data_IF_681862690632
#
_entry.id   IF_681862690632
#
_cell.length_a   1.000
_cell.length_b   1.000
_cell.length_c   1.000
_cell.angle_alpha   90.00
_cell.angle_beta   90.00
_cell.angle_gamma   90.00
#
_symmetry.space_group_name_H-M   'P 1'
#
loop_
_entity.id
_entity.type
_entity.pdbx_description
1 polymer ?
#
# COMPACT_ATOMS: atom_id res chain seq x y z
N UNK A 1 -17.76 14.12 7.25
CA UNK A 1 -18.59 15.31 8.00
C UNK A 1 -18.49 15.97 9.03
N UNK A 2 -18.65 17.10 8.93
CA UNK A 2 -17.80 17.64 10.15
C UNK A 2 -18.92 19.03 10.40
N UNK A 3 -19.37 19.00 11.86
CA UNK A 3 -20.85 19.26 12.45
C UNK A 3 -20.38 20.18 13.54
N UNK A 4 -20.38 21.53 13.61
CA UNK A 4 -20.15 22.87 15.00
C UNK A 4 -21.37 22.67 15.29
N UNK A 5 -21.52 21.41 16.44
CA UNK A 5 -22.79 21.99 17.47
C UNK A 5 -22.84 23.05 18.38
N UNK A 6 -21.61 24.26 18.82
CA UNK A 6 -21.61 25.03 19.35
C UNK A 6 -21.41 26.71 18.70
N UNK A 7 -21.34 26.92 17.84
CA UNK A 7 -21.99 27.61 16.99
C UNK A 7 -23.45 28.10 16.82
N UNK A 8 -23.34 29.84 16.42
CA UNK A 8 -24.59 30.01 16.54
C UNK A 8 -24.92 30.07 14.97
N UNK A 9 -24.27 30.03 13.79
CA UNK A 9 -24.91 29.68 12.61
C UNK A 9 -24.30 28.25 12.60
N UNK A 10 -25.11 27.06 11.55
CA UNK A 10 -24.22 25.61 11.23
C UNK A 10 -23.76 25.88 10.11
N UNK A 11 -22.37 25.75 9.80
CA UNK A 11 -21.93 25.23 8.79
C UNK A 11 -21.69 23.35 8.40
N UNK A 12 -21.80 23.25 7.23
CA UNK A 12 -21.77 21.96 7.20
C UNK A 12 -20.77 21.78 5.83
N UNK A 13 -19.86 20.90 6.14
CA UNK A 13 -18.97 20.38 5.06
C UNK A 13 -18.98 18.81 4.71
N UNK A 14 -19.02 18.36 3.53
CA UNK A 14 -19.43 16.70 3.39
C UNK A 14 -18.65 16.58 2.07
N UNK A 15 -17.55 15.96 2.75
CA UNK A 15 -16.84 15.32 1.53
C UNK A 15 -17.17 13.97 1.41
N UNK A 16 -16.92 12.95 0.21
CA UNK A 16 -17.38 11.31 0.40
C UNK A 16 -16.62 11.02 -0.79
N UNK A 17 -16.25 9.62 -0.48
CA UNK A 17 -15.49 8.63 -1.30
C UNK A 17 -16.68 7.25 -1.18
N UNK A 18 -17.31 7.18 -2.63
CA UNK A 18 -17.56 5.68 -2.68
C UNK A 18 -16.35 4.79 -2.61
N UNK A 19 -16.54 3.96 -1.52
CA UNK A 19 -15.73 2.35 -2.06
C UNK A 19 -16.55 1.44 -1.53
N UNK A 20 -16.37 0.35 -2.07
CA UNK A 20 -16.95 -1.12 -1.56
C UNK A 20 -16.48 -1.57 -0.21
N UNK A 21 -14.96 -1.41 -0.27
CA UNK A 21 -14.27 -1.63 1.27
C UNK A 21 -12.88 -0.80 0.78
N UNK A 22 -12.83 0.19 2.23
CA UNK A 22 -11.43 0.33 2.01
C UNK A 22 -10.72 0.96 3.39
N UNK A 23 -9.50 -0.02 3.31
CA UNK A 23 -8.72 -0.16 5.01
C UNK A 23 -8.56 1.58 5.13
N UNK A 24 -8.64 1.98 6.62
CA UNK A 24 -8.31 2.47 7.05
C UNK A 24 -7.22 2.97 8.20
N UNK A 25 -6.62 3.75 7.63
CA UNK A 25 -5.60 4.60 8.49
C UNK A 25 -5.65 5.69 9.27
N UNK A 26 -5.55 5.40 10.61
CA UNK A 26 -5.55 7.55 11.54
C UNK A 26 -3.97 7.41 12.58
N UNK A 27 -3.52 8.72 12.13
CA UNK A 27 -2.25 8.74 13.05
C UNK A 27 -2.87 10.01 13.60
N UNK A 28 -2.26 10.97 14.36
CA UNK A 28 -2.95 12.17 15.05
C UNK A 28 -3.40 13.17 14.11
N UNK A 29 -2.77 13.50 13.19
CA UNK A 29 -2.85 14.44 12.38
C UNK A 29 -3.49 14.53 11.11
N UNK A 30 -3.65 13.13 10.80
CA UNK A 30 -3.50 12.23 9.25
C UNK A 30 -4.49 11.00 9.24
N UNK A 31 -5.33 11.58 8.17
CA UNK A 31 -6.40 10.13 8.05
C UNK A 31 -6.26 9.98 6.63
N UNK A 32 -6.27 8.41 6.55
CA UNK A 32 -5.56 7.59 4.98
C UNK A 32 -6.59 6.98 4.92
N UNK A 33 -7.74 6.68 3.93
CA UNK A 33 -8.32 6.02 3.13
C UNK A 33 -7.47 5.16 1.79
N UNK A 34 -7.34 3.39 1.84
CA UNK A 34 -7.16 3.08 0.73
C UNK A 34 -7.96 2.34 0.33
N UNK A 35 -8.33 2.80 -0.89
CA UNK A 35 -9.38 2.03 -2.02
C UNK A 35 -8.99 1.57 -2.66
N UNK A 36 -8.97 -0.19 -3.25
CA UNK A 36 -9.10 -0.81 -4.48
C UNK A 36 -9.81 -0.34 -5.44
N UNK A 37 -8.83 -0.23 -6.26
CA UNK A 37 -9.38 0.47 -7.45
C UNK A 37 -9.90 -0.37 -8.28
N UNK A 38 -11.36 -0.13 -8.30
CA UNK A 38 -12.05 -1.30 -9.19
C UNK A 38 -12.25 -0.83 -10.34
N UNK A 39 -12.09 -2.06 -11.42
CA UNK A 39 -12.65 -1.82 -13.08
C UNK A 39 -14.29 -1.49 -13.05
N UNK A 40 -14.26 -0.15 -13.21
CA UNK A 40 -15.51 0.58 -12.83
C UNK A 40 -15.79 1.88 -12.51
N UNK A 41 -16.28 2.94 -13.30
CA UNK A 41 -16.61 4.08 -13.32
C UNK A 41 -16.42 5.03 -11.79
N UNK A 42 -14.98 6.01 -11.59
CA UNK A 42 -15.00 7.04 -11.30
C UNK A 42 -13.52 7.97 -11.77
N UNK A 43 -12.94 6.95 -11.95
CA UNK A 43 -11.51 7.20 -12.57
C UNK A 43 -11.21 7.60 -13.85
N UNK A 44 -11.08 8.24 -14.88
CA UNK A 44 -10.50 8.21 -16.17
C UNK A 44 -8.81 8.19 -16.14
N UNK A 45 -8.58 7.30 -16.81
CA UNK A 45 -6.98 6.73 -17.06
C UNK A 45 -7.14 5.08 -15.90
N UNK A 46 -7.85 4.47 -15.59
CA UNK A 46 -7.77 2.99 -15.51
C UNK A 46 -8.13 2.23 -17.02
N UNK A 47 -7.31 2.63 -17.92
CA UNK A 47 -7.83 1.78 -19.03
C UNK A 47 -7.00 0.25 -19.15
N UNK A 48 -6.59 -0.01 -18.15
CA UNK A 48 -5.44 -1.28 -18.30
C UNK A 48 -5.77 -2.15 -17.29
N UNK A 49 -7.04 -2.25 -16.68
CA UNK A 49 -7.15 -3.55 -15.48
C UNK A 49 -6.27 -3.86 -14.69
N UNK A 50 -5.74 -2.67 -14.38
CA UNK A 50 -4.26 -2.87 -13.27
C UNK A 50 -4.80 -3.19 -11.77
N UNK A 51 -4.56 -3.88 -11.11
CA UNK A 51 -4.35 -4.35 -9.77
C UNK A 51 -3.58 -2.60 -8.60
N UNK A 52 -4.59 -2.22 -8.74
CA UNK A 52 -3.85 -0.63 -7.47
C UNK A 52 -4.54 -0.53 -6.83
N UNK A 53 -4.20 0.62 -5.67
CA UNK A 53 -5.34 0.98 -4.92
C UNK A 53 -5.17 2.56 -4.84
N UNK A 54 -6.34 2.93 -4.98
CA UNK A 54 -6.28 4.50 -4.32
C UNK A 54 -6.23 5.15 -3.01
N UNK A 55 -4.83 5.82 -2.66
CA UNK A 55 -5.02 6.59 -1.62
C UNK A 55 -5.39 8.08 -1.19
N UNK A 56 -6.23 7.98 -0.47
CA UNK A 56 -6.36 9.66 -0.22
C UNK A 56 -6.16 9.91 1.17
N UNK A 57 -5.79 10.80 1.65
CA UNK A 57 -5.17 11.64 2.25
C UNK A 57 -5.89 12.55 2.95
N UNK A 58 -6.26 12.21 4.35
CA UNK A 58 -7.23 13.73 4.94
C UNK A 58 -6.06 14.18 6.24
N UNK A 59 -6.38 15.70 6.52
CA UNK A 59 -5.75 16.61 7.70
C UNK A 59 -7.33 16.23 8.90
N UNK A 60 -6.59 15.75 9.48
CA UNK A 60 -7.27 15.86 11.04
C UNK A 60 -6.95 16.42 12.18
N UNK A 61 -6.26 17.18 11.72
CA UNK A 61 -5.35 17.78 12.99
C UNK A 61 -6.03 18.78 13.70
N UNK A 62 -6.90 19.29 13.39
CA UNK A 62 -8.30 19.86 13.30
C UNK A 62 -9.80 18.99 13.80
N UNK A 63 -9.63 18.94 15.38
CA UNK A 63 -11.26 18.22 15.83
C UNK A 63 -12.43 18.97 14.98
N UNK A 64 -12.45 20.24 14.67
CA UNK A 64 -13.48 21.29 14.15
C UNK A 64 -13.61 20.74 12.92
N UNK A 65 -12.59 20.43 12.00
CA UNK A 65 -12.76 20.53 10.60
C UNK A 65 -11.78 18.97 10.17
N UNK A 66 -12.32 18.59 8.96
CA UNK A 66 -11.67 17.72 7.90
C UNK A 66 -11.29 17.99 6.95
N UNK A 67 -10.10 18.42 6.04
CA UNK A 67 -9.64 18.67 5.11
C UNK A 67 -8.95 17.48 4.19
N UNK A 68 -9.23 17.45 2.83
CA UNK A 68 -9.04 16.62 2.02
C UNK A 68 -7.65 17.31 1.24
N UNK A 69 -6.84 16.67 2.07
CA UNK A 69 -5.25 17.13 1.62
C UNK A 69 -5.05 16.79 0.05
N UNK A 70 -5.16 15.31 -0.20
CA UNK A 70 -4.65 14.68 -1.64
C UNK A 70 -4.93 13.28 -1.93
N UNK A 71 -4.49 13.19 -3.32
CA UNK A 71 -4.59 11.86 -3.80
C UNK A 71 -3.72 10.78 -4.97
N UNK A 72 -2.98 10.03 -4.46
CA UNK A 72 -2.20 9.32 -5.08
C UNK A 72 -2.78 7.80 -5.41
N UNK A 73 -1.75 6.84 -6.37
CA UNK A 73 -2.45 5.74 -6.32
C UNK A 73 -1.08 4.81 -6.25
N UNK A 74 -1.33 3.63 -5.43
CA UNK A 74 -0.56 2.96 -5.41
C UNK A 74 -0.42 1.75 -6.38
N UNK A 75 0.09 0.59 -7.02
CA UNK A 75 0.06 -0.58 -7.10
C UNK A 75 -0.07 -2.04 -6.39
N UNK A 76 -0.83 -3.16 -6.63
CA UNK A 76 -1.41 -4.15 -6.28
C UNK A 76 -2.14 -3.64 -5.33
N UNK A 77 -3.14 -4.70 -4.33
CA UNK A 77 -3.61 -4.63 -2.79
C UNK A 77 -3.28 -4.42 -1.83
N UNK A 78 -3.95 -3.39 -1.03
CA UNK A 78 -3.72 -3.02 0.18
C UNK A 78 -3.88 -4.13 1.17
N UNK A 79 -3.61 -5.06 1.83
CA UNK A 79 -4.14 -5.75 2.90
C UNK A 79 -4.84 -5.52 4.16
N UNK A 80 -3.79 -4.37 5.07
CA UNK A 80 -4.96 -3.60 6.12
C UNK A 80 -4.23 -2.47 6.53
N UNK A 81 -5.02 -2.15 7.62
CA UNK A 81 -4.69 -0.42 8.09
C UNK A 81 -3.06 -0.59 9.16
N UNK A 82 -2.56 -1.80 8.81
CA UNK A 82 -1.36 -1.84 8.81
C UNK A 82 -0.08 -1.96 8.33
N UNK A 83 -0.39 -2.38 6.98
CA UNK A 83 0.20 -1.89 5.99
C UNK A 83 0.21 -0.75 5.58
N UNK A 84 -0.49 0.53 6.12
CA UNK A 84 0.12 1.66 6.32
C UNK A 84 0.41 2.59 6.96
N UNK A 85 1.03 3.59 7.05
CA UNK A 85 1.98 4.17 7.89
C UNK A 85 2.11 5.67 7.21
N UNK A 86 1.99 6.67 8.01
CA UNK A 86 2.36 8.00 8.01
C UNK A 86 4.14 8.39 9.13
N UNK A 87 4.83 8.92 7.99
CA UNK A 87 5.86 9.42 8.77
C UNK A 87 6.52 10.61 7.87
N UNK A 88 7.30 11.41 9.43
CA UNK A 88 7.72 12.93 8.57
C UNK A 88 6.88 13.33 7.05
N UNK A 89 5.66 13.11 7.36
CA UNK A 89 4.83 13.89 5.83
C UNK A 89 4.69 13.39 4.56
N UNK A 90 5.05 11.93 5.05
CA UNK A 90 4.87 11.13 3.73
C UNK A 90 3.74 9.81 3.97
N UNK A 91 3.43 9.52 2.80
CA UNK A 91 2.56 8.34 3.78
C UNK A 91 3.40 6.75 3.01
N UNK A 92 3.65 5.88 3.66
CA UNK A 92 4.24 4.69 3.56
C UNK A 92 2.89 3.93 3.10
N UNK A 93 3.10 2.62 2.10
CA UNK A 93 1.87 1.76 2.16
C UNK A 93 2.93 0.63 1.06
N UNK A 94 2.48 -0.68 1.93
CA UNK A 94 2.83 -1.75 1.66
C UNK A 94 1.54 -2.36 0.68
N UNK A 95 1.97 -3.29 -0.50
CA UNK A 95 1.00 -3.55 -1.26
C UNK A 95 1.54 -5.17 -1.53
N UNK A 96 0.29 -5.95 -2.11
CA UNK A 96 0.54 -6.92 -2.71
C UNK A 96 0.05 -7.42 -4.52
N UNK A 97 0.97 -7.03 -5.38
CA UNK A 97 0.55 -7.44 -6.35
C UNK A 97 0.32 -8.91 -7.03
N UNK A 98 -1.32 -8.89 -7.24
CA UNK A 98 -1.52 -10.69 -7.09
C UNK A 98 -2.63 -10.46 -8.41
N UNK A 99 -1.45 -10.23 -9.56
CA UNK A 99 -2.21 -10.70 -10.96
C UNK A 99 -2.76 -12.04 -11.30
N UNK A 100 -2.83 -12.69 -10.67
CA UNK A 100 -3.13 -14.41 -10.73
C UNK A 100 -4.52 -14.21 -11.75
N UNK A 101 -5.36 -13.45 -11.45
CA UNK A 101 -6.52 -13.53 -12.89
C UNK A 101 -5.78 -12.48 -14.44
N UNK A 102 -4.93 -12.46 -14.39
CA UNK A 102 -4.84 -11.39 -15.49
C UNK A 102 -3.37 -11.83 -16.16
N UNK A 103 -2.96 -13.10 -15.66
CA UNK A 103 -1.96 -14.01 -16.32
C UNK A 103 -0.94 -13.67 -17.55
N UNK A 104 -2.56 -13.99 -18.53
CA UNK A 104 -2.14 -13.96 -19.68
C UNK A 104 -1.99 -11.90 -20.28
N UNK A 105 -1.66 -11.13 -19.67
CA UNK A 105 -1.58 -9.41 -19.30
C UNK A 105 0.30 -9.31 -19.40
N UNK A 106 0.79 -10.30 -18.08
CA UNK A 106 1.81 -9.81 -17.27
C UNK A 106 2.95 -10.66 -17.48
N UNK A 107 3.20 -11.69 -18.52
CA UNK A 107 3.48 -12.78 -18.99
C UNK A 107 5.02 -12.17 -19.39
N UNK A 108 6.22 -11.91 -18.49
CA UNK A 108 7.32 -12.53 -18.87
C UNK A 108 7.31 -13.82 -19.70
N UNK A 109 7.71 -13.95 -20.90
CA UNK A 109 7.60 -14.77 -22.04
C UNK A 109 8.47 -15.35 -21.93
N UNK A 110 8.53 -16.85 -21.67
CA UNK A 110 9.55 -17.97 -21.85
C UNK A 110 10.34 -17.80 -23.03
N UNK A 111 11.22 -18.48 -23.26
CA UNK A 111 11.94 -18.76 -24.33
C UNK A 111 11.10 -19.64 -25.47
N UNK A 112 10.46 -19.85 -25.64
CA UNK A 112 9.40 -20.47 -26.78
C UNK A 112 7.93 -19.20 -27.07
N UNK A 113 7.95 -18.29 -26.00
CA UNK A 113 7.17 -17.32 -26.36
C UNK A 113 5.37 -17.71 -25.81
N UNK A 114 5.69 -18.59 -24.42
CA UNK A 114 4.96 -18.81 -23.73
C UNK A 114 4.30 -18.06 -22.87
N UNK A 115 3.32 -17.03 -22.32
CA UNK A 115 2.96 -16.58 -21.27
C UNK A 115 3.70 -17.13 -19.73
N UNK A 116 4.37 -16.62 -18.51
CA UNK A 116 4.79 -17.42 -17.29
C UNK A 116 4.02 -16.34 -16.42
N UNK A 117 3.90 -16.94 -15.46
CA UNK A 117 2.83 -16.03 -14.23
C UNK A 117 3.90 -16.57 -13.13
N UNK A 118 4.88 -14.90 -12.99
CA UNK A 118 6.24 -15.51 -11.85
C UNK A 118 5.70 -15.66 -10.20
N UNK A 119 4.16 -15.47 -10.02
CA UNK A 119 3.72 -15.38 -8.86
C UNK A 119 3.52 -14.48 -8.16
N UNK A 120 2.47 -13.56 -7.22
CA UNK A 120 2.64 -12.51 -6.18
C UNK A 120 3.80 -11.74 -5.83
N UNK A 121 3.85 -10.88 -6.25
CA UNK A 121 5.01 -9.60 -5.50
C UNK A 121 4.37 -9.01 -5.05
N UNK A 122 5.35 -8.82 -3.75
CA UNK A 122 5.40 -7.22 -2.79
C UNK A 122 5.78 -6.43 -3.09
N UNK A 123 5.71 -5.58 -2.58
CA UNK A 123 6.42 -4.23 -2.76
C UNK A 123 5.88 -2.50 -1.10
N UNK A 124 6.37 -1.76 -1.03
CA UNK A 124 6.52 -0.50 -0.49
C UNK A 124 6.75 0.07 -1.42
N UNK A 125 5.62 1.26 -1.31
CA UNK A 125 5.49 2.55 -2.19
C UNK A 125 5.61 3.42 -0.97
N UNK A 126 6.33 4.61 -0.92
CA UNK A 126 6.39 6.42 -0.30
C UNK A 126 5.71 7.66 -1.26
N UNK A 127 4.93 7.88 -0.55
CA UNK A 127 3.81 8.70 -1.28
C UNK A 127 4.05 10.25 -0.29
N UNK A 128 4.38 11.12 -0.80
CA UNK A 128 4.32 13.10 -0.83
C UNK A 128 3.71 13.97 -1.25
N UNK A 129 2.88 14.17 -0.48
CA UNK A 129 1.87 15.52 -0.88
C UNK A 129 2.25 16.58 -1.90
N UNK A 130 2.68 16.52 -3.31
CA UNK A 130 3.29 17.65 -4.12
C UNK A 130 2.30 19.29 -3.65
N UNK A 131 1.41 19.29 -2.34
CA UNK A 131 0.84 20.08 -2.24
C UNK A 131 -0.19 21.58 -3.36
N UNK A 132 -0.45 20.27 -4.58
CA UNK A 132 -1.37 20.51 -5.33
C UNK A 132 -2.58 19.87 -5.85
N UNK A 133 -2.46 18.95 -4.91
CA UNK A 133 -3.85 17.82 -3.92
C UNK A 133 -3.52 16.44 -4.74
N UNK A 134 -2.18 16.15 -5.03
CA UNK A 134 -1.24 15.03 -5.49
C UNK A 134 -0.53 14.39 -4.48
N UNK A 135 -0.83 12.76 -4.20
CA UNK A 135 0.45 12.17 -3.47
C UNK A 135 1.46 11.76 -4.99
N UNK A 136 2.34 12.42 -4.92
CA UNK A 136 3.56 11.64 -5.65
C UNK A 136 4.32 10.69 -5.13
N UNK A 137 4.38 9.78 -5.93
CA UNK A 137 5.44 8.34 -5.76
C UNK A 137 7.01 9.13 -5.53
N UNK A 138 7.56 9.52 -4.44
CA UNK A 138 8.74 9.57 -3.66
C UNK A 138 9.66 8.62 -3.88
N UNK A 139 9.13 7.22 -3.50
CA UNK A 139 10.14 5.96 -3.24
C UNK A 139 8.88 4.72 -3.65
N UNK A 140 9.88 3.67 -4.25
CA UNK A 140 9.59 2.62 -4.33
C UNK A 140 10.52 1.61 -3.92
N UNK A 141 9.87 0.26 -3.62
CA UNK A 141 10.85 -1.05 -3.37
C UNK A 141 10.08 -2.00 -3.76
N UNK A 142 10.64 -3.03 -5.02
CA UNK A 142 9.85 -4.22 -5.31
C UNK A 142 9.91 -5.24 -4.98
N UNK A 143 9.86 -6.21 -5.80
CA UNK A 143 10.42 -7.78 -5.55
C UNK A 143 10.68 -8.23 -4.49
N UNK A 144 9.54 -7.87 -3.37
CA UNK A 144 9.94 -8.17 -1.81
C UNK A 144 9.11 -9.77 -1.84
N UNK A 145 9.71 -10.52 -1.41
CA UNK A 145 9.51 -12.09 -1.60
C UNK A 145 8.71 -12.85 -2.37
N UNK A 146 9.57 -12.58 -3.73
CA UNK A 146 8.61 -12.89 -4.72
C UNK A 146 8.18 -14.15 -4.29
N UNK A 147 6.83 -14.62 -5.06
CA UNK A 147 5.77 -15.76 -4.87
C UNK A 147 5.44 -15.55 -3.51
N UNK A 148 5.39 -15.18 -2.69
CA UNK A 148 4.76 -14.61 -0.86
C UNK A 148 3.62 -13.76 -1.27
N UNK A 149 2.90 -13.70 -0.63
CA UNK A 149 1.78 -12.58 -0.45
C UNK A 149 2.33 -11.81 1.07
N UNK A 150 1.97 -10.38 1.40
CA UNK A 150 2.03 -9.92 2.94
C UNK A 150 0.82 -10.46 3.38
N UNK A 151 0.89 -10.75 4.73
CA UNK A 151 -0.01 -11.06 5.91
C UNK A 151 0.04 -10.25 6.71
N UNK A 152 1.05 -9.94 7.13
CA UNK A 152 0.79 -8.44 8.52
C UNK A 152 2.25 -7.64 7.90
N UNK A 153 2.16 -5.79 8.09
CA UNK A 153 2.92 -5.19 7.76
C UNK A 153 2.80 -4.37 9.51
N UNK A 154 4.17 -3.85 9.47
CA UNK A 154 3.77 -2.91 10.67
C UNK A 154 5.30 -1.71 10.29
N UNK A 155 5.29 -0.44 10.27
CA UNK A 155 6.37 0.71 9.97
C UNK A 155 6.84 1.00 11.64
N UNK A 156 7.53 1.13 11.67
CA UNK A 156 8.28 1.53 13.11
C UNK A 156 9.61 3.26 12.95
N UNK A 157 8.99 4.41 13.10
CA UNK A 157 10.15 5.06 12.86
C UNK A 157 10.45 4.72 11.22
N UNK A 158 12.05 4.82 11.32
CA UNK A 158 12.61 4.72 9.48
C UNK A 158 12.57 3.18 9.11
N UNK A 159 12.01 2.06 9.97
CA UNK A 159 11.58 0.90 9.62
C UNK A 159 10.50 0.03 9.38
N UNK A 160 10.40 -1.03 8.19
CA UNK A 160 9.32 -1.63 7.89
C UNK A 160 9.53 -3.28 8.42
N UNK A 161 8.92 -3.26 8.81
CA UNK A 161 8.26 -5.15 9.31
C UNK A 161 7.50 -5.96 8.23
N UNK A 162 7.66 -6.82 7.63
CA UNK A 162 6.63 -7.67 6.84
C UNK A 162 6.74 -8.82 7.13
N UNK A 163 5.50 -9.36 7.31
CA UNK A 163 5.77 -10.73 7.37
C UNK A 163 4.60 -11.57 5.97
N UNK A 164 5.92 -11.99 5.62
CA UNK A 164 4.99 -12.79 4.10
C UNK A 164 4.91 -14.60 3.95
N UNK A 165 3.81 -14.84 3.34
CA UNK A 165 3.74 -16.68 3.04
C UNK A 165 3.66 -16.90 1.87
N UNK A 166 4.23 -18.07 1.25
CA UNK A 166 4.08 -18.83 0.30
C UNK A 166 2.50 -19.15 0.50
N UNK A 167 1.85 -18.98 -0.74
CA UNK A 167 0.34 -19.80 -0.37
C UNK A 167 0.66 -20.72 -1.41
N UNK A 168 0.15 -21.83 -0.86
CA UNK A 168 0.74 -23.22 -1.63
C UNK A 168 -0.93 -23.95 -1.36
N UNK A 169 -1.48 -23.63 -2.55
CA UNK A 169 -2.80 -23.63 -3.06
C UNK A 169 -2.50 -25.35 -3.17
N UNK A 170 -2.37 -26.57 -3.08
CA UNK A 170 -2.25 -27.59 -3.41
C UNK A 170 -3.88 -28.26 -3.29
N UNK A 171 -4.51 -28.74 -3.98
CA UNK A 171 -5.53 -29.96 -3.92
C UNK A 171 -5.80 -31.19 -3.45
N UNK A 172 -5.59 -31.12 -2.27
CA UNK A 172 -5.46 -32.48 -1.36
C UNK A 172 -4.76 -33.03 0.05
N UNK A 173 -3.50 -31.87 0.11
CA UNK A 173 -3.31 -32.14 0.96
C UNK A 173 -2.89 -30.53 1.63
N UNK A 174 -3.07 -30.81 3.28
CA UNK A 174 -2.68 -29.89 4.37
C UNK A 174 -1.18 -29.35 4.57
N UNK A 175 -0.80 -28.66 3.75
CA UNK A 175 0.71 -28.66 4.08
C UNK A 175 0.51 -26.93 4.61
N UNK A 176 1.13 -26.86 6.18
CA UNK A 176 0.76 -25.95 7.09
C UNK A 176 1.87 -24.84 6.11
N UNK A 177 1.62 -22.86 5.86
CA UNK A 177 2.52 -22.32 5.56
C UNK A 177 3.55 -22.01 6.52
N UNK A 178 4.83 -21.79 6.19
CA UNK A 178 5.53 -21.52 6.85
C UNK A 178 5.92 -20.11 6.86
N UNK A 179 5.61 -19.21 8.05
CA UNK A 179 6.22 -18.05 7.72
C UNK A 179 7.38 -17.38 7.92
N UNK A 180 7.64 -16.76 6.66
CA UNK A 180 8.76 -15.88 6.32
C UNK A 180 8.64 -14.05 6.74
N UNK A 181 9.74 -14.17 8.07
CA UNK A 181 9.72 -12.89 8.21
C UNK A 181 10.70 -12.16 7.80
N UNK A 182 10.41 -11.00 7.12
CA UNK A 182 11.30 -9.96 6.70
C UNK A 182 11.64 -8.97 6.93
N UNK A 183 13.08 -8.37 7.70
CA UNK A 183 13.13 -7.27 8.20
C UNK A 183 13.80 -6.04 7.07
N UNK A 184 13.27 -4.90 6.63
CA UNK A 184 13.31 -3.77 5.74
C UNK A 184 14.26 -3.04 6.26
N UNK A 185 15.56 -2.51 6.33
CA UNK A 185 16.29 -1.26 6.59
C UNK A 185 16.50 -0.14 5.18
N UNK A 186 15.75 0.54 5.68
CA UNK A 186 16.01 1.83 4.27
C UNK A 186 16.07 3.00 5.48
N UNK A 187 16.98 3.71 5.31
CA UNK A 187 16.86 5.42 5.86
C UNK A 187 16.61 5.78 4.52
N UNK A 188 14.69 6.44 4.51
CA UNK A 188 14.51 7.31 3.47
C UNK A 188 14.38 8.85 3.93
N UNK A 189 15.44 8.97 3.68
CA UNK A 189 15.56 10.99 4.26
C UNK A 189 15.27 11.37 2.70
N UNK A 190 14.65 12.58 2.23
CA UNK A 190 14.62 13.33 1.20
C UNK A 190 14.71 14.88 1.84
N UNK A 191 15.65 15.39 1.18
CA UNK A 191 15.11 16.33 0.08
C UNK A 191 15.72 16.28 -1.15
N UNK A 192 16.67 15.76 -1.71
CA UNK A 192 17.32 16.03 -2.65
C UNK A 192 18.49 14.63 -2.49
N UNK A 193 17.97 13.55 -2.93
CA UNK A 193 19.39 12.81 -2.63
C UNK A 193 18.94 11.31 -3.71
N UNK A 194 20.29 10.99 -4.23
CA UNK A 194 20.85 9.96 -5.52
C UNK A 194 20.16 8.51 -4.29
N UNK A 195 19.64 7.49 -5.28
CA UNK A 195 19.38 6.39 -4.57
C UNK A 195 20.96 5.35 -4.32
N UNK A 196 20.80 5.53 -2.89
CA UNK A 196 21.90 4.63 -2.28
C UNK A 196 21.85 3.39 -1.92
N UNK A 197 21.39 2.42 -2.45
CA UNK A 197 21.08 1.01 -1.89
C UNK A 197 20.59 1.22 -1.16
N UNK A 198 19.27 0.33 -0.33
CA UNK A 198 19.00 -0.16 1.01
C UNK A 198 19.03 -1.88 0.20
N UNK A 199 19.98 -1.89 1.37
CA UNK A 199 20.52 -3.64 1.70
C UNK A 199 19.94 -4.25 2.36
N UNK A 200 18.96 -5.32 1.89
CA UNK A 200 17.99 -6.15 2.23
C UNK A 200 18.75 -6.95 3.38
N UNK A 201 18.99 -7.31 4.69
CA UNK A 201 19.51 -8.31 5.42
C UNK A 201 18.37 -9.33 5.69
N UNK A 202 18.92 -10.07 4.81
CA UNK A 202 17.50 -11.30 5.00
C UNK A 202 17.69 -12.49 6.51
N UNK A 203 17.29 -12.12 7.57
CA UNK A 203 17.47 -12.81 8.76
C UNK A 203 16.21 -14.09 8.96
N UNK A 204 16.54 -14.87 8.14
CA UNK A 204 15.83 -16.16 8.67
C UNK A 204 15.80 -16.46 10.11
N UNK A 205 15.02 -16.17 10.32
CA UNK A 205 14.62 -16.64 11.74
C UNK A 205 14.27 -18.16 11.87
N UNK A 206 14.72 -19.14 12.09
CA UNK A 206 14.68 -20.03 12.44
C UNK A 206 13.23 -20.08 13.61
N UNK A 207 12.63 -21.57 13.64
CA UNK A 207 11.61 -21.55 14.53
C UNK A 207 12.37 -22.21 15.95
N UNK A 208 11.85 -21.47 17.29
CA UNK A 208 12.56 -21.76 18.17
C UNK A 208 12.42 -22.38 18.44
N UNK A 209 12.71 -23.77 18.81
CA UNK A 209 12.73 -25.36 19.77
C UNK A 209 12.65 -24.79 21.25
#
# INVERSE_FOLDING_TARGET
MTMQLLNEEVSLEVDHITSSWAPVYSSEDTLVLAEPANDGWWFWRNSEWEDATNIHSFDISDANHTTYLASGRVEGTVNDQFSISEHNGSVRVASTSDNWWLWWRLAETDENGEPVWTGPTNQVTILMDDGEGRLEQIGFLGDIAEGETIWSARFVGDRGYLVTFMKLTHYGSSISPTPTTRLFWGNCTCPECQLTSIQLTMTTSSPLE
#
